data_IF_058977396908
#
_entry.id   IF_058977396908
#
_cell.length_a   1.000
_cell.length_b   1.000
_cell.length_c   1.000
_cell.angle_alpha   90.00
_cell.angle_beta   90.00
_cell.angle_gamma   90.00
#
_symmetry.space_group_name_H-M   'P 1'
#
loop_
_entity.id
_entity.type
_entity.pdbx_description
1 polymer ?
#
# COMPACT_ATOMS: atom_id res chain seq x y z
N UNK A 1 -52.24 0.53 -31.58
CA UNK A 1 -51.57 0.41 -30.76
C UNK A 1 -51.37 -1.24 -29.91
N UNK A 2 -50.59 -1.89 -30.06
CA UNK A 2 -50.17 -2.98 -30.07
C UNK A 2 -50.49 -3.33 -28.39
N UNK A 3 -51.49 -4.22 -27.96
CA UNK A 3 -51.08 -4.14 -26.44
C UNK A 3 -50.55 -5.94 -26.49
N UNK A 4 -48.49 -5.76 -26.20
CA UNK A 4 -48.52 -6.44 -25.79
C UNK A 4 -48.97 -7.23 -24.48
N UNK A 5 -49.69 -8.69 -24.46
CA UNK A 5 -49.86 -9.43 -23.42
C UNK A 5 -48.62 -9.78 -22.63
N UNK A 6 -48.04 -9.57 -22.05
CA UNK A 6 -46.99 -9.32 -21.28
C UNK A 6 -47.45 -10.94 -20.29
N UNK A 7 -46.39 -12.09 -20.50
CA UNK A 7 -46.91 -12.82 -19.79
C UNK A 7 -46.94 -12.62 -18.33
N UNK A 8 -47.85 -12.89 -17.81
CA UNK A 8 -48.58 -12.57 -16.75
C UNK A 8 -47.81 -13.55 -15.72
N UNK A 9 -46.91 -13.19 -14.78
CA UNK A 9 -46.73 -14.74 -14.03
C UNK A 9 -48.04 -14.84 -12.79
N UNK A 10 -48.19 -16.39 -12.42
CA UNK A 10 -49.55 -16.27 -11.73
C UNK A 10 -49.14 -15.24 -10.48
N UNK A 11 -50.25 -14.46 -9.44
CA UNK A 11 -50.27 -13.80 -8.60
C UNK A 11 -49.58 -14.12 -7.79
N UNK A 12 -49.30 -15.49 -7.39
CA UNK A 12 -48.73 -15.93 -6.31
C UNK A 12 -47.43 -15.80 -6.44
N UNK A 13 -46.48 -16.38 -7.19
CA UNK A 13 -44.95 -16.11 -7.99
C UNK A 13 -44.68 -14.64 -7.79
N UNK A 14 -45.83 -14.12 -7.88
CA UNK A 14 -45.43 -11.98 -8.10
C UNK A 14 -45.58 -11.69 -6.23
N UNK A 15 -46.26 -12.30 -5.15
CA UNK A 15 -46.06 -12.43 -3.96
C UNK A 15 -44.59 -13.07 -3.58
N UNK A 16 -44.83 -14.16 -3.78
CA UNK A 16 -43.08 -14.84 -3.80
C UNK A 16 -41.90 -13.63 -3.90
N UNK A 17 -42.29 -13.32 -5.22
CA UNK A 17 -41.21 -11.86 -5.45
C UNK A 17 -40.77 -11.32 -4.93
N UNK A 18 -42.37 -10.33 -4.58
CA UNK A 18 -42.36 -9.52 -3.62
C UNK A 18 -41.66 -9.41 -1.89
N UNK A 19 -42.19 -10.89 -1.70
CA UNK A 19 -41.65 -11.25 -0.51
C UNK A 19 -40.16 -10.50 0.23
N UNK A 20 -39.00 -10.97 -0.99
CA UNK A 20 -37.73 -10.54 -0.69
C UNK A 20 -37.54 -9.13 -1.27
N UNK A 21 -38.39 -8.20 -1.71
CA UNK A 21 -38.06 -7.42 -1.79
C UNK A 21 -38.24 -6.08 -1.04
N UNK A 22 -37.76 -5.05 -1.17
CA UNK A 22 -37.31 -3.89 -0.12
C UNK A 22 -38.56 -2.48 -0.63
N UNK A 23 -39.05 -2.20 0.68
CA UNK A 23 -40.12 -1.04 0.41
C UNK A 23 -39.48 -0.38 -1.01
N UNK A 24 -38.11 0.60 -0.85
CA UNK A 24 -37.89 1.32 -2.15
C UNK A 24 -38.11 0.27 -3.37
N UNK A 25 -37.94 -0.68 -3.81
CA UNK A 25 -37.74 -1.65 -4.56
C UNK A 25 -38.76 -1.82 -4.99
N UNK A 26 -39.50 -2.24 -4.45
CA UNK A 26 -41.60 -2.37 -4.49
C UNK A 26 -42.06 -1.08 -5.10
N UNK A 27 -41.47 0.17 -4.49
CA UNK A 27 -41.97 1.12 -4.78
C UNK A 27 -41.67 1.59 -6.37
N UNK A 28 -39.99 1.06 -6.62
CA UNK A 28 -40.11 1.66 -8.10
C UNK A 28 -40.51 0.39 -8.67
N UNK A 29 -40.74 -0.87 -8.18
CA UNK A 29 -41.65 -2.12 -9.21
C UNK A 29 -43.09 -1.14 -9.47
N UNK A 30 -44.03 -0.68 -8.47
CA UNK A 30 -45.05 -0.33 -8.60
C UNK A 30 -44.91 1.12 -9.21
N UNK A 31 -43.54 1.68 -9.49
CA UNK A 31 -43.82 2.68 -10.85
C UNK A 31 -43.80 2.06 -12.16
N UNK A 32 -43.25 0.81 -12.11
CA UNK A 32 -42.92 0.20 -13.88
C UNK A 32 -43.90 -0.39 -14.38
N UNK A 33 -44.38 -1.15 -13.21
CA UNK A 33 -45.76 -1.96 -13.53
C UNK A 33 -46.80 -1.99 -13.12
N UNK A 34 -47.82 -1.15 -13.78
CA UNK A 34 -49.42 -0.90 -13.90
C UNK A 34 -49.71 -2.51 -12.85
N UNK A 35 -49.75 -3.54 -13.17
CA UNK A 35 -50.79 -4.25 -12.77
C UNK A 35 -50.16 -4.96 -11.09
N UNK A 36 -48.71 -4.53 -10.61
CA UNK A 36 -48.33 -4.72 -9.25
C UNK A 36 -48.42 -3.56 -8.63
N UNK A 37 -48.71 -2.54 -9.03
CA UNK A 37 -48.93 -1.29 -8.44
C UNK A 37 -50.18 -1.51 -7.34
N UNK A 38 -51.27 -2.33 -7.29
CA UNK A 38 -52.36 -2.49 -6.32
C UNK A 38 -51.88 -3.27 -5.31
N UNK A 39 -50.84 -4.35 -5.62
CA UNK A 39 -50.61 -5.64 -4.67
C UNK A 39 -49.21 -4.61 -3.73
N UNK A 40 -48.48 -4.11 -4.36
CA UNK A 40 -47.51 -3.13 -3.32
C UNK A 40 -48.11 -2.06 -2.83
N UNK A 41 -49.12 -1.30 -2.87
CA UNK A 41 -50.40 -0.56 -2.34
C UNK A 41 -51.04 -1.62 -1.04
N UNK A 42 -50.88 -2.62 -1.51
CA UNK A 42 -51.88 -3.07 -0.03
C UNK A 42 -51.66 -2.87 1.11
N UNK A 43 -52.55 -3.07 2.10
CA UNK A 43 -52.16 -2.35 3.70
C UNK A 43 -51.78 -3.29 4.51
N UNK A 44 -52.55 -4.30 3.87
CA UNK A 44 -52.35 -5.72 5.31
C UNK A 44 -51.07 -6.66 4.72
N UNK A 45 -50.36 -6.44 3.08
CA UNK A 45 -48.89 -6.93 2.92
C UNK A 45 -48.31 -5.78 3.78
N UNK A 46 -47.83 -4.64 3.45
CA UNK A 46 -47.56 -3.84 4.08
C UNK A 46 -47.23 -3.63 5.71
N UNK A 47 -48.55 -4.04 6.31
CA UNK A 47 -48.40 -4.21 7.56
C UNK A 47 -47.31 -5.26 8.15
N UNK A 48 -47.80 -6.71 7.09
CA UNK A 48 -47.10 -8.07 7.22
C UNK A 48 -45.33 -7.81 7.51
N UNK A 49 -45.12 -7.09 6.21
CA UNK A 49 -43.89 -6.84 5.93
C UNK A 49 -43.43 -5.78 6.91
N UNK A 50 -43.79 -4.83 7.41
CA UNK A 50 -43.66 -3.91 8.45
C UNK A 50 -43.43 -4.90 9.92
N UNK A 51 -44.28 -5.60 9.98
CA UNK A 51 -44.24 -6.38 11.52
C UNK A 51 -43.63 -7.62 11.47
N UNK A 52 -43.26 -8.30 10.62
CA UNK A 52 -42.79 -9.72 10.80
C UNK A 52 -41.47 -9.68 10.19
N UNK A 53 -40.92 -8.84 8.43
CA UNK A 53 -40.13 -9.33 7.43
C UNK A 53 -39.05 -7.93 8.32
N UNK A 54 -39.50 -6.86 8.37
CA UNK A 54 -38.50 -5.66 8.87
C UNK A 54 -37.90 -6.20 9.80
N UNK A 55 -38.22 -6.66 11.10
CA UNK A 55 -37.49 -6.73 12.17
C UNK A 55 -36.85 -8.39 11.69
N UNK A 56 -37.12 -9.14 11.28
CA UNK A 56 -36.25 -10.34 11.32
C UNK A 56 -35.23 -9.91 9.72
N UNK A 57 -35.31 -9.19 9.15
CA UNK A 57 -34.20 -8.56 7.76
C UNK A 57 -33.21 -7.93 9.14
N UNK A 58 -33.57 -6.69 9.59
CA UNK A 58 -33.03 -5.98 10.81
C UNK A 58 -32.13 -7.12 11.28
N UNK A 59 -32.81 -7.77 11.96
CA UNK A 59 -31.76 -9.01 13.23
C UNK A 59 -30.48 -9.36 12.44
N UNK A 60 -31.25 -10.07 11.42
CA UNK A 60 -30.07 -10.67 10.01
C UNK A 60 -29.09 -10.13 10.28
N UNK A 61 -29.24 -8.66 9.66
CA UNK A 61 -28.39 -7.83 9.52
C UNK A 61 -27.78 -7.07 10.65
N UNK A 62 -28.12 -6.52 11.58
CA UNK A 62 -28.00 -6.36 13.11
C UNK A 62 -26.70 -7.32 13.49
N UNK A 63 -27.27 -8.72 13.49
CA UNK A 63 -26.61 -9.51 14.26
C UNK A 63 -26.11 -10.66 13.14
N UNK A 64 -25.48 -10.42 12.06
CA UNK A 64 -25.28 -11.19 10.53
C UNK A 64 -23.84 -11.73 11.23
N UNK A 65 -23.12 -12.97 11.56
CA UNK A 65 -21.88 -13.41 11.12
C UNK A 65 -21.06 -12.33 10.53
N UNK A 66 -21.11 -12.08 9.74
CA UNK A 66 -20.60 -11.38 8.45
C UNK A 66 -20.40 -9.87 9.13
N UNK A 67 -21.24 -9.40 10.01
CA UNK A 67 -21.13 -7.88 10.49
C UNK A 67 -20.12 -7.45 10.81
N UNK A 68 -19.10 -6.36 10.32
CA UNK A 68 -17.88 -6.24 10.78
C UNK A 68 -18.16 -5.64 12.19
N UNK A 69 -17.06 -5.93 13.53
CA UNK A 69 -17.08 -5.08 14.49
C UNK A 69 -16.50 -3.83 14.25
N UNK A 70 -17.15 -2.90 15.53
CA UNK A 70 -16.62 -1.38 15.38
C UNK A 70 -15.05 -1.53 15.04
N UNK A 71 -14.36 -2.46 15.84
CA UNK A 71 -12.51 -2.31 16.10
C UNK A 71 -12.16 -3.06 14.20
N UNK A 72 -13.25 -3.98 13.91
CA UNK A 72 -12.84 -3.95 12.44
C UNK A 72 -13.03 -2.70 11.41
N UNK A 73 -14.15 -2.11 11.64
CA UNK A 73 -14.25 -0.63 11.16
C UNK A 73 -13.39 0.32 11.10
N UNK A 74 -12.19 0.36 12.46
CA UNK A 74 -11.20 1.27 12.56
C UNK A 74 -10.16 0.51 11.70
N UNK A 75 -10.07 -0.68 11.86
CA UNK A 75 -8.69 -1.08 11.50
C UNK A 75 -8.70 -0.87 9.68
N UNK A 76 -10.19 -0.80 8.92
CA UNK A 76 -10.29 -0.56 7.82
C UNK A 76 -10.64 0.80 7.56
N UNK A 77 -10.19 1.88 8.59
CA UNK A 77 -10.10 3.35 8.05
C UNK A 77 -11.41 4.15 7.92
N UNK A 78 -12.47 3.24 8.32
CA UNK A 78 -13.75 3.32 7.69
C UNK A 78 -14.23 4.71 8.74
N UNK A 79 -14.32 4.03 10.48
CA UNK A 79 -14.40 4.47 11.33
C UNK A 79 -13.45 5.57 12.10
N UNK A 80 -13.42 6.65 12.00
CA UNK A 80 -12.14 7.78 13.02
C UNK A 80 -12.75 8.46 13.64
N UNK A 81 -11.67 8.43 14.44
CA UNK A 81 -11.48 9.37 15.58
C UNK A 81 -10.71 9.11 16.71
N UNK A 82 -10.31 10.07 17.56
CA UNK A 82 -9.54 10.71 18.68
C UNK A 82 -9.56 9.51 19.69
N UNK A 83 -8.60 8.31 19.51
CA UNK A 83 -8.37 7.18 20.56
C UNK A 83 -9.84 6.40 20.59
N UNK A 84 -10.27 6.29 19.17
CA UNK A 84 -12.00 5.26 19.30
C UNK A 84 -11.81 4.12 19.94
N UNK A 85 -10.54 3.34 19.79
CA UNK A 85 -10.48 2.13 20.11
C UNK A 85 -10.58 2.01 21.91
N UNK A 86 -9.85 2.97 22.39
CA UNK A 86 -9.68 3.84 23.95
C UNK A 86 -11.73 3.65 24.29
N UNK A 87 -11.89 4.07 23.82
CA UNK A 87 -13.37 4.87 24.07
C UNK A 87 -14.68 4.09 23.54
N UNK A 88 -14.31 2.80 22.64
CA UNK A 88 -14.90 1.97 22.51
C UNK A 88 -14.97 0.90 23.64
N UNK A 89 -13.16 0.85 24.10
CA UNK A 89 -13.51 -0.32 25.20
C UNK A 89 -13.81 0.12 26.41
N UNK A 90 -14.09 1.69 26.40
CA UNK A 90 -14.69 2.54 27.72
C UNK A 90 -16.10 2.40 27.51
N UNK A 91 -17.15 1.96 26.61
CA UNK A 91 -18.27 2.11 26.53
C UNK A 91 -18.50 3.67 26.48
N UNK A 92 -17.81 4.31 25.60
CA UNK A 92 -18.05 6.12 25.58
C UNK A 92 -18.74 5.58 24.38
N UNK A 93 -19.72 7.01 24.14
CA UNK A 93 -20.53 7.18 22.90
C UNK A 93 -19.78 7.93 21.72
N UNK A 94 -19.16 7.33 20.53
CA UNK A 94 -18.45 7.55 19.87
C UNK A 94 -18.49 8.62 18.83
N UNK A 95 -20.13 8.63 18.30
CA UNK A 95 -20.83 9.85 17.71
C UNK A 95 -21.09 11.32 18.36
N UNK A 96 -20.84 11.40 19.60
CA UNK A 96 -20.80 12.79 20.40
C UNK A 96 -20.55 13.55 19.47
N UNK A 97 -21.11 15.25 19.81
CA UNK A 97 -20.50 16.07 18.90
C UNK A 97 -19.36 16.59 19.54
N UNK A 98 -18.86 16.28 20.94
CA UNK A 98 -17.70 16.59 21.37
C UNK A 98 -16.42 15.91 20.61
N UNK A 99 -16.93 14.62 20.24
CA UNK A 99 -16.05 13.90 19.79
C UNK A 99 -15.54 14.44 18.12
N UNK A 100 -16.16 14.34 17.67
CA UNK A 100 -16.39 15.05 16.14
C UNK A 100 -15.53 16.32 16.45
N UNK A 101 -16.05 17.33 17.20
CA UNK A 101 -15.48 18.50 17.54
C UNK A 101 -14.07 18.43 17.35
N UNK A 102 -13.51 17.74 18.49
CA UNK A 102 -12.30 17.09 19.16
C UNK A 102 -11.12 16.56 17.82
N UNK A 103 -11.83 15.16 16.94
CA UNK A 103 -11.40 15.05 15.85
C UNK A 103 -10.79 15.92 15.16
N UNK A 104 -11.72 16.35 14.40
CA UNK A 104 -11.48 17.88 13.62
C UNK A 104 -10.41 18.61 14.14
N UNK A 105 -10.83 19.42 15.11
CA UNK A 105 -9.52 20.00 15.66
C UNK A 105 -8.66 19.11 16.08
N UNK A 106 -7.89 17.85 16.20
CA UNK A 106 -6.58 17.19 15.94
C UNK A 106 -6.69 17.06 14.70
N UNK A 107 -7.23 17.09 13.66
CA UNK A 107 -6.85 17.03 12.08
C UNK A 107 -6.72 18.23 11.80
N UNK A 108 -6.62 19.27 11.90
CA UNK A 108 -6.49 20.44 11.76
C UNK A 108 -5.01 21.10 12.10
N UNK A 109 -4.46 20.78 13.84
CA UNK A 109 -3.70 20.45 14.39
C UNK A 109 -2.47 19.73 13.46
N UNK A 110 -2.88 18.50 13.19
CA UNK A 110 -1.61 17.53 12.95
C UNK A 110 -1.38 18.20 10.94
N UNK A 111 -2.36 18.67 10.23
CA UNK A 111 -2.28 19.62 9.21
C UNK A 111 -1.85 20.65 9.35
N UNK A 112 -1.68 21.65 10.13
CA UNK A 112 -0.79 22.75 9.82
C UNK A 112 0.49 22.56 10.25
N UNK A 113 0.61 21.45 11.39
CA UNK A 113 1.99 21.06 11.84
C UNK A 113 2.80 20.56 10.48
N UNK A 114 2.01 19.32 9.95
CA UNK A 114 2.73 18.55 8.48
C UNK A 114 3.08 20.00 8.02
N UNK A 115 1.70 21.24 7.52
CA UNK A 115 2.49 22.35 6.24
C UNK A 115 3.57 22.68 7.18
N UNK A 116 3.85 23.36 8.35
CA UNK A 116 4.93 23.99 8.71
C UNK A 116 5.78 23.02 8.56
N UNK A 117 6.26 21.98 8.84
CA UNK A 117 7.09 21.19 8.66
C UNK A 117 7.66 20.86 7.23
N UNK A 118 6.31 20.68 6.46
CA UNK A 118 6.98 20.99 4.96
C UNK A 118 7.61 22.35 4.07
N UNK A 119 6.96 23.44 5.16
CA UNK A 119 7.39 25.01 4.52
C UNK A 119 8.89 24.95 5.03
N UNK A 120 9.26 24.52 6.28
CA UNK A 120 10.34 24.69 6.97
C UNK A 120 11.27 24.12 6.24
N UNK A 121 11.09 23.10 5.30
CA UNK A 121 11.83 21.69 4.32
C UNK A 121 11.94 22.66 3.56
N UNK A 122 10.64 22.99 3.00
CA UNK A 122 10.89 23.68 1.59
C UNK A 122 11.34 25.31 1.37
N UNK A 123 11.73 25.81 2.45
CA UNK A 123 11.86 27.33 2.72
C UNK A 123 13.50 27.07 2.74
N UNK A 124 14.21 26.15 3.87
CA UNK A 124 15.23 25.89 3.94
C UNK A 124 16.39 25.65 2.02
N UNK A 125 16.78 26.47 1.43
CA UNK A 125 17.46 26.39 0.41
C UNK A 125 17.79 25.28 0.86
N UNK A 126 17.75 24.17 -0.44
CA UNK A 126 18.67 23.13 -0.71
C UNK A 126 20.24 24.22 -1.08
N UNK A 127 20.60 24.64 -0.23
CA UNK A 127 21.77 25.98 -0.59
C UNK A 127 23.05 24.47 -0.47
N UNK A 128 23.64 23.98 -1.62
CA UNK A 128 25.17 23.44 -2.14
C UNK A 128 25.92 23.16 -1.07
N UNK A 129 25.77 22.49 -0.12
CA UNK A 129 26.73 22.10 1.23
C UNK A 129 26.42 20.91 1.55
N UNK A 130 24.94 21.01 2.10
CA UNK A 130 24.57 18.80 2.23
C UNK A 130 23.86 18.49 1.47
N UNK A 131 24.22 18.85 -0.07
CA UNK A 131 24.06 17.73 -1.37
C UNK A 131 25.26 16.98 -1.20
N UNK A 132 26.65 17.21 -0.17
CA UNK A 132 28.03 16.68 -0.53
C UNK A 132 28.05 15.85 0.67
N UNK A 133 26.50 15.63 1.97
CA UNK A 133 26.61 14.86 2.85
C UNK A 133 26.09 13.66 2.72
N UNK A 134 25.33 13.50 1.69
CA UNK A 134 24.47 11.77 1.29
C UNK A 134 25.11 11.60 0.45
N UNK A 135 26.74 11.40 -0.14
CA UNK A 135 27.00 10.34 -1.12
C UNK A 135 26.81 8.89 -1.32
N UNK A 136 26.17 8.56 -0.01
CA UNK A 136 25.23 7.01 0.05
C UNK A 136 24.05 6.95 -0.43
N UNK A 137 23.38 7.76 -0.59
CA UNK A 137 21.83 8.10 -0.41
C UNK A 137 21.05 7.99 -1.81
N UNK A 138 21.70 9.36 -2.67
CA UNK A 138 21.81 9.09 -4.17
C UNK A 138 23.74 9.29 -4.62
N UNK A 139 23.78 8.00 -5.53
CA UNK A 139 24.70 7.98 -6.22
C UNK A 139 24.99 9.03 -6.98
N UNK A 140 25.88 10.15 -7.46
CA UNK A 140 26.52 10.55 -8.41
C UNK A 140 25.33 12.30 -9.15
N UNK A 141 26.21 13.10 -9.31
CA UNK A 141 26.17 14.56 -9.97
C UNK A 141 25.13 14.47 -11.19
N UNK A 142 25.28 13.02 -11.42
CA UNK A 142 24.09 12.86 -12.57
C UNK A 142 22.69 13.02 -12.47
N UNK A 143 22.12 11.97 -10.93
CA UNK A 143 21.25 12.64 -10.66
C UNK A 143 20.47 14.12 -10.39
N UNK A 144 21.41 14.66 -10.60
CA UNK A 144 21.14 16.62 -10.66
C UNK A 144 21.38 17.02 -12.12
N UNK A 145 21.57 16.06 -13.20
CA UNK A 145 22.21 16.60 -14.37
C UNK A 145 20.72 16.51 -15.03
N UNK A 146 20.37 17.81 -15.96
CA UNK A 146 19.45 18.03 -16.57
C UNK A 146 19.40 16.89 -17.93
N UNK A 147 20.52 16.47 -18.11
CA UNK A 147 20.74 16.20 -19.81
C UNK A 147 20.39 14.71 -19.41
N UNK A 148 20.13 13.87 -18.42
CA UNK A 148 20.00 12.57 -18.50
C UNK A 148 18.96 11.98 -17.46
N UNK A 149 17.76 11.61 -18.49
CA UNK A 149 16.28 10.88 -17.81
C UNK A 149 16.66 10.76 -16.51
N UNK A 150 15.80 10.59 -15.52
CA UNK A 150 16.08 9.88 -14.27
C UNK A 150 15.59 8.28 -14.56
N UNK A 151 14.50 8.02 -15.59
CA UNK A 151 14.29 6.60 -16.33
C UNK A 151 15.42 6.21 -16.52
N UNK A 152 16.63 6.29 -17.22
CA UNK A 152 18.30 6.01 -17.88
C UNK A 152 19.24 6.01 -16.73
N UNK A 153 18.67 6.12 -15.34
CA UNK A 153 19.75 6.05 -14.45
C UNK A 153 20.31 4.88 -14.24
N UNK A 154 19.48 4.17 -14.13
CA UNK A 154 19.61 2.87 -13.65
C UNK A 154 20.48 1.87 -14.97
N UNK A 155 20.47 2.21 -16.08
CA UNK A 155 21.09 1.60 -16.81
C UNK A 155 22.22 2.53 -17.37
N UNK A 156 22.47 3.97 -17.21
CA UNK A 156 23.59 4.40 -17.09
C UNK A 156 24.63 4.06 -15.50
N UNK A 157 24.25 4.00 -14.44
CA UNK A 157 25.00 3.42 -13.55
C UNK A 157 25.62 1.55 -14.04
N UNK A 158 24.42 0.81 -14.47
CA UNK A 158 24.81 -0.36 -15.19
C UNK A 158 25.66 -0.70 -15.92
N UNK A 159 26.22 0.75 -17.29
CA UNK A 159 26.83 0.52 -18.07
C UNK A 159 28.35 1.42 -17.53
N UNK A 160 28.51 2.05 -16.25
CA UNK A 160 29.33 2.64 -15.91
C UNK A 160 30.30 1.56 -15.00
N UNK A 161 29.66 0.63 -14.31
CA UNK A 161 30.17 -0.41 -13.42
C UNK A 161 30.69 -1.25 -15.00
N UNK A 162 30.06 -1.66 -15.78
CA UNK A 162 30.51 -2.45 -16.53
C UNK A 162 32.15 -1.92 -17.39
N UNK A 163 31.72 -0.47 -17.40
CA UNK A 163 33.15 0.19 -18.19
C UNK A 163 34.52 -0.20 -17.05
N UNK A 164 34.11 0.33 -15.71
CA UNK A 164 35.16 -0.08 -14.52
C UNK A 164 35.60 -1.22 -14.70
N UNK A 165 34.59 -2.75 -15.08
CA UNK A 165 34.79 -3.57 -14.80
C UNK A 165 35.90 -3.98 -16.46
N UNK A 166 35.18 -3.76 -17.27
CA UNK A 166 36.42 -3.86 -18.18
C UNK A 166 37.52 -2.69 -18.55
N UNK A 167 37.65 -1.94 -18.00
CA UNK A 167 39.02 -0.79 -17.43
C UNK A 167 40.11 -1.92 -16.21
N UNK A 168 39.50 -2.72 -15.16
CA UNK A 168 40.10 -3.05 -14.61
C UNK A 168 40.34 -4.63 -15.55
N UNK A 169 39.72 -5.24 -16.04
CA UNK A 169 40.28 -6.56 -16.79
C UNK A 169 41.09 -5.97 -17.67
N UNK A 170 41.09 -5.01 -18.46
CA UNK A 170 42.46 -4.65 -19.44
C UNK A 170 43.56 -4.18 -18.57
N UNK A 171 43.41 -3.31 -17.58
CA UNK A 171 44.62 -3.33 -16.78
C UNK A 171 45.34 -4.56 -16.07
N UNK A 172 44.29 -5.17 -15.19
CA UNK A 172 45.16 -6.46 -15.20
C UNK A 172 45.86 -6.90 -16.03
N UNK A 173 45.30 -7.28 -17.82
CA UNK A 173 45.89 -7.74 -18.83
C UNK A 173 47.22 -7.67 -19.16
N UNK A 174 47.18 -6.63 -19.38
CA UNK A 174 47.78 -5.43 -20.00
C UNK A 174 49.38 -5.29 -19.24
N UNK A 175 49.24 -6.53 -17.26
CA UNK A 175 50.47 -6.52 -16.93
C UNK A 175 51.34 -5.63 -16.27
N UNK A 176 50.58 -4.66 -15.84
CA UNK A 176 51.38 -3.46 -15.07
C UNK A 176 51.38 -4.04 -13.68
N UNK A 177 52.16 -4.70 -13.91
CA UNK A 177 53.06 -5.23 -12.61
C UNK A 177 53.80 -3.78 -11.80
N UNK A 178 53.51 -3.05 -12.08
CA UNK A 178 53.52 -1.44 -11.35
C UNK A 178 52.50 -1.41 -10.34
N UNK A 179 52.76 -1.63 -9.21
CA UNK A 179 52.09 -1.42 -7.79
C UNK A 179 51.11 -2.16 -7.30
N UNK A 180 51.57 -3.67 -6.93
CA UNK A 180 50.50 -4.16 -6.10
C UNK A 180 50.71 -3.59 -4.48
N UNK A 181 51.28 -2.39 -4.69
CA UNK A 181 51.08 -1.38 -3.52
C UNK A 181 49.79 -0.54 -2.98
N UNK A 182 48.67 -0.99 -4.21
CA UNK A 182 47.60 -0.66 -4.41
C UNK A 182 46.32 -1.48 -3.40
N UNK A 183 46.67 -2.50 -2.96
CA UNK A 183 46.23 -3.57 -2.43
C UNK A 183 46.62 -3.19 -1.16
N UNK A 184 47.63 -3.01 -1.03
CA UNK A 184 48.43 -3.13 0.81
C UNK A 184 48.10 -1.78 1.42
N UNK A 185 47.54 -0.72 0.38
CA UNK A 185 47.64 0.53 1.06
C UNK A 185 46.40 0.71 2.41
N UNK A 186 47.11 0.62 3.44
CA UNK A 186 46.12 1.20 4.63
C UNK A 186 44.66 0.50 4.78
N UNK A 187 44.64 -0.81 5.40
CA UNK A 187 43.10 -1.08 6.27
C UNK A 187 42.77 -0.03 6.76
N UNK A 188 41.25 0.95 6.47
CA UNK A 188 40.31 2.23 7.26
C UNK A 188 39.08 0.93 6.65
N UNK A 189 38.84 0.07 7.37
CA UNK A 189 37.31 -0.19 8.19
C UNK A 189 36.38 -0.32 6.88
N UNK A 190 36.28 -0.80 5.87
CA UNK A 190 35.61 -1.20 5.48
C UNK A 190 34.26 -2.45 5.81
N UNK A 191 33.81 -2.07 6.56
CA UNK A 191 32.97 -3.25 7.14
C UNK A 191 32.46 -4.18 6.63
N UNK A 192 32.82 -5.40 6.57
CA UNK A 192 32.14 -6.71 6.74
C UNK A 192 31.49 -7.11 5.63
N UNK A 193 31.62 -6.26 4.46
CA UNK A 193 31.07 -6.42 2.98
C UNK A 193 31.90 -6.89 1.92
N UNK A 194 33.30 -6.71 1.90
CA UNK A 194 34.13 -7.02 0.73
C UNK A 194 34.65 -8.40 0.18
N UNK A 195 34.76 -9.16 1.11
CA UNK A 195 35.41 -10.40 0.99
C UNK A 195 34.60 -11.19 -0.66
N UNK A 196 33.12 -10.75 -0.89
CA UNK A 196 32.81 -11.67 -1.98
C UNK A 196 32.46 -10.65 -3.53
N UNK A 197 33.39 -9.69 -3.29
CA UNK A 197 33.62 -8.77 -4.15
C UNK A 197 34.86 -8.99 -4.07
N UNK A 198 35.89 -9.54 -3.81
CA UNK A 198 37.04 -9.79 -4.43
C UNK A 198 36.91 -11.05 -4.42
N UNK A 199 36.37 -12.32 -4.47
CA UNK A 199 36.10 -13.92 -4.93
C UNK A 199 35.55 -13.40 -6.46
N UNK A 200 34.75 -12.48 -6.89
CA UNK A 200 33.96 -12.49 -7.69
C UNK A 200 34.85 -11.76 -9.09
N UNK A 201 36.18 -11.36 -8.93
CA UNK A 201 36.82 -10.56 -9.51
C UNK A 201 37.43 -11.97 -10.56
N UNK A 202 38.02 -13.01 -10.07
CA UNK A 202 38.45 -14.25 -10.61
C UNK A 202 38.50 -15.43 -10.58
N UNK A 203 37.82 -16.22 -11.29
CA UNK A 203 37.40 -18.27 -10.97
C UNK A 203 38.33 -18.66 -10.47
N UNK A 204 39.84 -18.14 -11.19
CA UNK A 204 41.17 -18.68 -10.98
C UNK A 204 42.01 -18.56 -9.25
N UNK A 205 41.60 -17.54 -8.95
CA UNK A 205 41.91 -16.99 -7.35
C UNK A 205 40.78 -18.10 -6.55
N UNK A 206 39.84 -18.45 -6.99
CA UNK A 206 39.19 -18.96 -6.04
C UNK A 206 39.55 -20.51 -6.00
N UNK A 207 40.37 -21.37 -7.08
CA UNK A 207 41.03 -22.61 -7.16
C UNK A 207 42.20 -22.48 -6.23
N UNK A 208 42.87 -21.26 -6.12
CA UNK A 208 44.36 -21.55 -5.43
C UNK A 208 44.22 -21.33 -3.94
N UNK A 209 43.05 -20.69 -3.57
CA UNK A 209 42.62 -20.43 -2.20
C UNK A 209 42.06 -22.05 -2.02
N UNK A 210 41.24 -22.60 -2.56
CA UNK A 210 41.27 -24.09 -1.68
C UNK A 210 42.52 -24.70 -1.97
N UNK A 211 43.50 -24.41 -2.93
CA UNK A 211 44.70 -25.32 -3.02
C UNK A 211 45.23 -25.44 -1.63
N UNK A 212 45.25 -23.85 -1.10
CA UNK A 212 45.95 -23.50 0.07
C UNK A 212 45.55 -23.72 1.34
N UNK A 213 43.53 -23.63 1.18
CA UNK A 213 42.81 -24.27 2.16
C UNK A 213 43.09 -25.56 2.65
N UNK A 214 43.19 -26.18 1.72
CA UNK A 214 43.58 -27.93 1.52
C UNK A 214 44.70 -28.50 2.24
N UNK A 215 45.82 -27.49 1.49
CA UNK A 215 47.07 -27.61 2.38
C UNK A 215 47.05 -27.27 3.73
N UNK A 216 46.48 -26.26 4.57
CA UNK A 216 46.79 -25.71 5.69
C UNK A 216 45.51 -27.04 6.60
N UNK A 217 44.30 -27.78 6.20
CA UNK A 217 44.04 -28.49 6.80
C UNK A 217 44.61 -30.11 6.75
N UNK A 218 45.26 -30.34 6.17
CA UNK A 218 46.11 -31.70 5.97
C UNK A 218 47.45 -30.91 7.42
N UNK A 219 47.80 -29.97 7.86
CA UNK A 219 49.01 -29.48 8.72
C UNK A 219 48.31 -29.46 10.10
N UNK A 220 46.87 -29.91 10.75
CA UNK A 220 46.10 -29.93 11.51
C UNK A 220 45.73 -31.54 11.76
#
# INVERSE_FOLDING_TARGET
>A
MILYDTPTFPPEIWLQISWYLDLPDLDAIARTCRPLRSLTKDPALQRVRLLVFTPERISRSLFSVNRPTVLDLVHWNILRGLGVERRWRAGQYLYSTSSVRQFNAMINIEQTRIRSKLSSLLRTPRSSVRATLYPRILPDIEAASSHIARALLPAVHSLKASLRRQGLSRAIRDGTRRNVRWFEGKGRELGVSGEWERLAVCPSVRKSIKAWEAILAHKT
#
